data_IF_259289284494
#
_entry.id   IF_259289284494
#
_cell.length_a   1.000
_cell.length_b   1.000
_cell.length_c   1.000
_cell.angle_alpha   90.00
_cell.angle_beta   90.00
_cell.angle_gamma   90.00
#
_symmetry.space_group_name_H-M   'P 1'
#
loop_
_entity.id
_entity.type
_entity.pdbx_description
1 polymer ?
#
# COMPACT_ATOMS: atom_id res chain seq x y z
N UNK A 1 -9.17 -3.48 -9.23
CA UNK A 1 -9.77 -2.13 -9.07
C UNK A 1 -8.62 -1.70 -8.31
N UNK A 2 -7.86 -1.17 -9.21
CA UNK A 2 -6.23 -0.94 -8.85
C UNK A 2 -5.66 0.69 -9.94
N UNK A 3 -6.84 1.45 -10.20
CA UNK A 3 -7.35 2.41 -10.82
C UNK A 3 -6.67 4.06 -9.75
N UNK A 4 -7.04 3.95 -8.61
CA UNK A 4 -6.21 4.80 -7.69
C UNK A 4 -5.16 5.71 -8.06
N UNK A 5 -4.08 4.71 -8.15
CA UNK A 5 -2.62 5.20 -8.13
C UNK A 5 -2.48 5.70 -9.67
N UNK A 6 -3.44 4.90 -10.89
CA UNK A 6 -3.12 5.81 -12.33
C UNK A 6 -4.00 7.09 -12.45
N UNK A 7 -4.83 6.64 -11.93
CA UNK A 7 -5.74 7.75 -11.17
C UNK A 7 -4.89 9.76 -11.11
N UNK A 8 -4.14 9.11 -10.22
CA UNK A 8 -3.64 9.74 -9.25
C UNK A 8 -2.03 10.25 -9.89
N UNK A 9 -1.75 9.28 -11.11
CA UNK A 9 -0.69 9.64 -11.43
C UNK A 9 -0.74 10.32 -12.91
N UNK A 10 -1.98 10.14 -13.80
CA UNK A 10 -2.82 10.88 -15.10
C UNK A 10 -3.20 12.31 -14.43
N UNK A 11 -3.40 12.29 -13.27
CA UNK A 11 -4.09 13.80 -12.71
C UNK A 11 -2.85 14.72 -12.09
N UNK A 12 -1.61 14.22 -12.29
CA UNK A 12 0.15 14.74 -12.33
C UNK A 12 0.38 14.82 -10.86
N UNK A 13 -0.05 14.01 -10.12
CA UNK A 13 0.43 13.38 -8.61
C UNK A 13 1.15 12.21 -8.78
N UNK A 14 2.38 12.59 -9.04
CA UNK A 14 3.33 11.19 -9.50
C UNK A 14 4.38 10.80 -8.81
N UNK A 15 4.47 11.27 -7.03
CA UNK A 15 5.47 10.58 -6.25
C UNK A 15 4.94 10.00 -5.44
N UNK A 16 4.09 8.59 -6.13
CA UNK A 16 3.21 8.03 -5.49
C UNK A 16 4.24 6.61 -5.11
N UNK A 17 4.26 5.91 -3.49
CA UNK A 17 4.30 4.46 -3.54
C UNK A 17 3.56 3.68 -3.52
N UNK A 18 2.97 2.93 -4.07
CA UNK A 18 1.96 1.36 -3.94
C UNK A 18 2.97 0.70 -3.17
N UNK A 19 2.12 0.41 -1.67
CA UNK A 19 2.26 -1.06 -1.05
C UNK A 19 1.53 -2.08 -0.97
N UNK A 20 1.94 -3.46 -0.85
CA UNK A 20 1.16 -4.26 -0.49
C UNK A 20 2.19 -4.95 0.47
N UNK A 21 1.87 -6.05 1.29
CA UNK A 21 3.04 -7.42 1.88
C UNK A 21 2.92 -8.42 1.08
N UNK A 22 2.05 -8.47 0.15
CA UNK A 22 1.98 -9.80 -0.85
C UNK A 22 2.82 -9.39 -2.29
N UNK A 23 4.15 -10.38 -2.10
CA UNK A 23 4.99 -9.75 -3.59
C UNK A 23 4.04 -10.34 -4.70
N UNK A 24 2.82 -11.29 -5.23
CA UNK A 24 2.35 -11.51 -6.35
C UNK A 24 1.35 -10.61 -6.39
N UNK A 25 0.91 -9.84 -5.48
CA UNK A 25 -0.06 -8.89 -5.86
C UNK A 25 0.69 -7.58 -6.79
N UNK A 26 1.95 -7.46 -6.21
CA UNK A 26 3.02 -6.32 -6.38
C UNK A 26 3.41 -7.13 -7.89
N UNK A 27 3.57 -8.11 -8.07
CA UNK A 27 4.28 -8.52 -9.37
C UNK A 27 2.59 -8.10 -10.22
N UNK A 28 1.72 -8.74 -9.92
CA UNK A 28 0.39 -8.41 -11.21
C UNK A 28 0.61 -7.12 -11.25
N UNK A 29 0.65 -6.49 -10.02
CA UNK A 29 0.41 -5.05 -10.52
C UNK A 29 1.59 -4.10 -11.32
N UNK A 30 2.60 -4.62 -11.29
CA UNK A 30 3.72 -3.89 -11.90
C UNK A 30 3.38 -4.10 -13.80
N UNK A 31 2.82 -5.46 -14.06
CA UNK A 31 2.46 -5.94 -15.11
C UNK A 31 1.71 -5.06 -15.90
N UNK A 32 0.14 -4.57 -15.04
CA UNK A 32 -0.45 -3.57 -15.35
C UNK A 32 -0.57 -2.03 -15.48
N UNK A 33 0.80 -1.75 -14.28
CA UNK A 33 1.02 -0.62 -14.47
C UNK A 33 2.21 -0.25 -14.17
N UNK A 34 3.33 -0.80 -15.53
CA UNK A 34 4.23 -0.86 -14.98
C UNK A 34 5.07 0.55 -14.87
N UNK A 35 4.72 1.95 -15.25
CA UNK A 35 4.93 3.27 -15.06
C UNK A 35 4.97 3.77 -13.60
N UNK A 36 4.03 3.46 -12.47
CA UNK A 36 4.05 3.26 -11.44
C UNK A 36 4.83 2.97 -10.07
N UNK A 37 4.87 3.41 -8.74
CA UNK A 37 6.19 2.96 -8.09
C UNK A 37 5.76 1.91 -7.10
N UNK A 38 6.29 0.89 -7.13
CA UNK A 38 5.72 -0.19 -5.96
C UNK A 38 6.77 -0.91 -4.68
N UNK A 39 6.64 -1.17 -3.48
CA UNK A 39 7.36 -1.65 -2.60
C UNK A 39 6.84 -2.64 -1.95
N UNK A 40 7.33 -4.39 -2.19
CA UNK A 40 6.52 -5.00 -1.35
C UNK A 40 7.45 -4.73 0.41
N UNK A 41 5.80 -5.01 1.00
CA UNK A 41 6.24 -3.78 2.46
C UNK A 41 5.24 -4.26 3.77
N UNK A 42 5.55 -4.86 4.70
CA UNK A 42 4.24 -4.84 5.69
C UNK A 42 3.82 -3.16 6.24
N UNK A 43 2.67 -2.69 6.01
CA UNK A 43 2.46 -1.73 6.24
C UNK A 43 2.96 -1.27 7.65
N UNK A 44 2.81 -1.99 8.69
CA UNK A 44 2.83 -2.39 9.95
C UNK A 44 4.37 -1.73 10.51
N UNK A 45 5.24 -2.02 9.30
CA UNK A 45 6.51 -1.58 9.57
C UNK A 45 7.05 -0.45 8.79
N UNK A 46 6.09 0.33 8.54
CA UNK A 46 6.23 1.67 7.21
C UNK A 46 7.48 2.76 8.30
N UNK A 47 7.16 2.62 9.49
CA UNK A 47 7.83 3.60 10.56
C UNK A 47 9.56 2.87 10.29
N UNK A 48 10.16 1.73 9.93
CA UNK A 48 10.98 1.28 9.92
C UNK A 48 11.69 1.41 8.62
N UNK A 49 10.55 1.60 7.55
CA UNK A 49 11.08 1.64 6.57
C UNK A 49 11.27 3.00 5.88
N UNK A 50 11.05 3.68 6.29
CA UNK A 50 10.63 5.53 6.10
C UNK A 50 10.71 5.99 7.05
N UNK A 51 11.33 7.64 7.01
CA UNK A 51 11.56 8.57 8.17
C UNK A 51 10.37 9.35 8.18
N UNK A 52 10.34 9.52 9.56
CA UNK A 52 9.24 10.99 9.74
C UNK A 52 8.73 11.77 8.60
N UNK A 53 7.93 12.26 8.45
CA UNK A 53 7.60 13.41 7.39
C UNK A 53 8.07 12.49 5.84
N UNK A 54 7.95 11.86 5.61
CA UNK A 54 8.23 11.14 4.00
C UNK A 54 7.28 11.25 3.72
N UNK A 55 5.89 10.96 3.75
CA UNK A 55 4.39 11.32 3.01
C UNK A 55 3.50 12.26 3.55
N UNK A 56 3.14 13.62 2.86
CA UNK A 56 2.20 14.23 3.01
C UNK A 56 0.47 13.85 3.17
N UNK A 57 0.26 12.44 2.61
CA UNK A 57 -1.11 11.88 2.48
C UNK A 57 -0.73 10.58 2.59
N UNK A 58 -1.28 9.70 3.29
CA UNK A 58 -1.32 8.15 3.45
C UNK A 58 -2.82 7.89 3.20
N UNK A 59 -3.25 6.79 2.08
CA UNK A 59 -4.31 6.21 1.60
C UNK A 59 -4.27 4.45 1.93
N UNK A 60 -5.15 4.14 3.02
CA UNK A 60 -5.57 3.04 2.84
C UNK A 60 -6.92 2.41 2.36
N UNK A 61 -6.47 1.43 0.70
CA UNK A 61 -7.76 0.78 0.48
C UNK A 61 -8.25 -0.46 0.83
N UNK A 62 -8.84 -0.50 2.40
CA UNK A 62 -9.05 -2.21 2.56
C UNK A 62 -8.16 -2.61 3.63
N UNK A 63 -7.39 -2.24 3.51
CA UNK A 63 -6.26 -3.20 4.86
C UNK A 63 -6.69 -2.91 6.37
N UNK A 64 -7.21 -2.33 6.77
CA UNK A 64 -7.52 -1.51 8.22
C UNK A 64 -8.37 -2.76 8.24
N UNK A 65 -10.06 -2.98 7.48
CA UNK A 65 -10.86 -4.11 7.74
C UNK A 65 -9.98 -5.50 7.87
N UNK A 66 -8.81 -6.03 6.85
CA UNK A 66 -8.24 -7.33 7.07
C UNK A 66 -7.36 -7.42 8.26
N UNK A 67 -6.72 -6.05 8.46
CA UNK A 67 -5.64 -5.94 9.78
C UNK A 67 -6.59 -5.82 11.11
N UNK A 68 -7.75 -5.69 11.51
CA UNK A 68 -8.17 -5.72 12.41
C UNK A 68 -9.23 -6.89 12.72
N UNK A 69 -9.72 -7.63 11.48
CA UNK A 69 -10.01 -9.44 12.04
C UNK A 69 -9.19 -9.87 12.63
N UNK A 70 -7.76 -9.64 12.17
CA UNK A 70 -6.58 -10.62 12.41
C UNK A 70 -6.11 -10.12 13.97
N UNK A 71 -6.56 -9.10 14.64
CA UNK A 71 -6.55 -8.69 15.97
C UNK A 71 -7.60 -9.56 17.16
N UNK A 72 -8.69 -9.31 15.90
CA UNK A 72 -9.86 -10.23 17.21
C UNK A 72 -9.98 -11.68 17.34
N UNK A 73 -9.23 -12.33 16.40
CA UNK A 73 -8.76 -13.92 16.70
C UNK A 73 -7.72 -14.48 17.69
N UNK A 74 -6.96 -13.22 18.35
CA UNK A 74 -5.81 -13.28 19.45
C UNK A 74 -6.28 -12.55 20.54
N UNK A 75 -8.34 -12.13 20.79
CA UNK A 75 -8.34 -11.92 22.06
C UNK A 75 -9.18 -12.64 22.21
N UNK A 76 -9.38 -14.13 22.33
CA UNK A 76 -10.26 -15.36 22.61
C UNK A 76 -9.21 -16.06 22.83
N UNK A 77 -8.11 -15.48 24.25
CA UNK A 77 -7.67 -16.26 25.28
C UNK A 77 -7.67 -16.16 26.39
#
# INVERSE_FOLDING_TARGET
MTELAHDLYEDGIRNVKNIDISPVCIGEMKKMFPHLDYDVMDVLEIGSHYSGDTFDVIIDKGCLDTLLVKRRLQTVS
#
